data_IF_145140268722
#
_entry.id   IF_145140268722
#
_cell.length_a   1.000
_cell.length_b   1.000
_cell.length_c   1.000
_cell.angle_alpha   90.00
_cell.angle_beta   90.00
_cell.angle_gamma   90.00
#
_symmetry.space_group_name_H-M   'P 1'
#
loop_
_entity.id
_entity.type
_entity.pdbx_description
1 polymer ?
#
# COMPACT_ATOMS: atom_id res chain seq x y z
N UNK A 1 11.12 -17.47 -8.76
CA UNK A 1 12.08 -16.52 -9.50
C UNK A 1 11.80 -15.11 -9.08
N UNK A 2 12.05 -14.67 -8.37
CA UNK A 2 12.03 -13.32 -7.79
C UNK A 2 12.88 -12.60 -9.28
N UNK A 3 12.76 -11.55 -9.96
CA UNK A 3 13.53 -9.93 -10.48
C UNK A 3 13.41 -9.18 -9.74
N UNK A 4 14.32 -8.50 -9.71
CA UNK A 4 14.48 -6.67 -9.21
C UNK A 4 14.50 -5.87 -10.36
N UNK A 5 14.09 -4.59 -10.02
CA UNK A 5 13.87 -3.78 -10.88
C UNK A 5 14.15 -2.16 -10.22
N UNK A 6 14.90 -1.50 -10.31
CA UNK A 6 14.68 -0.65 -9.50
C UNK A 6 15.24 1.12 -10.68
N UNK A 7 13.99 2.02 -10.52
CA UNK A 7 13.79 2.94 -11.38
C UNK A 7 14.24 4.10 -10.70
N UNK A 8 14.65 5.54 -11.43
CA UNK A 8 14.70 6.92 -10.60
C UNK A 8 13.32 7.31 -10.89
N UNK A 9 12.59 7.45 -10.28
CA UNK A 9 11.39 8.39 -9.97
C UNK A 9 11.54 9.49 -10.44
N UNK A 10 12.14 10.06 -10.56
CA UNK A 10 12.20 11.61 -11.56
C UNK A 10 12.37 11.48 -13.03
N UNK A 11 13.44 10.67 -13.24
CA UNK A 11 13.64 10.56 -14.76
C UNK A 11 13.21 9.48 -15.37
N UNK A 12 12.22 7.97 -14.67
CA UNK A 12 11.92 6.73 -15.46
C UNK A 12 12.95 6.05 -15.90
N UNK A 13 14.74 6.23 -15.87
CA UNK A 13 15.81 5.34 -15.70
C UNK A 13 15.79 3.87 -14.96
N UNK A 14 15.68 3.07 -15.65
CA UNK A 14 16.41 1.73 -15.17
C UNK A 14 17.61 2.37 -13.81
N UNK A 15 17.89 1.34 -13.03
CA UNK A 15 18.94 2.12 -12.24
C UNK A 15 19.72 0.62 -12.16
N UNK A 16 21.07 0.52 -12.58
CA UNK A 16 21.80 -0.37 -11.88
C UNK A 16 22.58 -0.48 -10.94
N UNK A 17 22.90 -1.27 -10.26
CA UNK A 17 23.38 -1.56 -9.02
C UNK A 17 24.50 -0.64 -8.49
N UNK A 18 25.52 -0.85 -9.80
CA UNK A 18 26.62 0.82 -9.84
C UNK A 18 26.33 2.11 -9.93
N UNK A 19 24.96 2.26 -10.36
CA UNK A 19 24.42 3.49 -10.03
C UNK A 19 24.24 4.25 -8.76
N UNK A 20 23.53 3.57 -7.82
CA UNK A 20 23.46 3.50 -6.57
C UNK A 20 24.35 3.45 -5.33
N UNK A 21 25.65 2.14 -5.96
CA UNK A 21 26.21 1.90 -4.88
C UNK A 21 28.21 2.71 -4.60
N UNK A 22 28.56 2.94 -3.47
CA UNK A 22 30.08 3.80 -3.68
C UNK A 22 31.19 2.89 -3.93
N UNK A 23 30.82 1.73 -3.05
CA UNK A 23 32.10 0.40 -3.14
C UNK A 23 31.24 -0.39 -3.51
N UNK A 24 31.22 -0.64 -4.49
CA UNK A 24 30.92 -1.89 -5.46
C UNK A 24 31.27 -3.43 -4.36
N UNK A 25 33.07 -3.24 -4.75
CA UNK A 25 33.31 -4.42 -4.08
C UNK A 25 33.43 -4.61 -2.59
N UNK A 26 33.15 -3.32 -1.65
CA UNK A 26 32.50 -3.71 -0.43
C UNK A 26 31.10 -4.24 -0.47
N UNK A 27 30.41 -4.27 -1.38
CA UNK A 27 29.24 -4.64 -1.59
C UNK A 27 28.76 -5.92 -1.67
N UNK A 28 29.77 -6.68 -2.50
CA UNK A 28 30.56 -7.98 -2.64
C UNK A 28 30.77 -8.42 -0.96
N UNK A 29 31.43 -8.39 -0.97
CA UNK A 29 32.53 -8.63 0.21
C UNK A 29 31.36 -8.65 1.70
N UNK A 30 30.54 -7.81 1.76
CA UNK A 30 29.90 -7.68 2.69
C UNK A 30 28.58 -8.98 2.80
N UNK A 31 28.46 -8.90 1.19
CA UNK A 31 27.19 -9.86 0.58
C UNK A 31 27.48 -11.82 1.11
N UNK A 32 29.11 -11.60 0.17
CA UNK A 32 29.70 -12.80 0.65
C UNK A 32 29.59 -13.12 2.22
N UNK A 33 30.44 -12.39 3.05
CA UNK A 33 30.14 -12.73 4.75
C UNK A 33 28.98 -12.82 5.42
N UNK A 34 27.90 -12.23 4.30
CA UNK A 34 26.08 -12.59 5.46
C UNK A 34 25.58 -14.13 4.82
N UNK A 35 26.15 -14.17 3.34
CA UNK A 35 25.89 -16.09 2.86
C UNK A 35 27.03 -16.50 3.75
N UNK A 36 28.28 -16.71 4.41
CA UNK A 36 28.85 -17.18 5.00
C UNK A 36 28.36 -17.89 6.75
N UNK A 37 27.63 -16.35 7.22
CA UNK A 37 27.48 -16.03 8.72
C UNK A 37 26.05 -16.80 8.90
N UNK A 38 24.67 -16.69 7.84
CA UNK A 38 23.34 -16.16 8.43
C UNK A 38 23.14 -17.88 7.44
N UNK A 39 23.16 -18.60 6.54
CA UNK A 39 22.99 -19.81 6.07
C UNK A 39 24.03 -20.79 6.39
N UNK A 40 23.11 -22.17 6.23
CA UNK A 40 23.84 -23.31 6.56
C UNK A 40 24.70 -23.78 4.76
N UNK A 41 25.85 -23.30 5.27
CA UNK A 41 27.39 -23.65 4.18
C UNK A 41 27.03 -25.37 3.67
N UNK A 42 26.76 -26.16 4.38
CA UNK A 42 26.96 -27.59 4.06
C UNK A 42 25.04 -27.62 2.43
N UNK A 43 24.66 -26.95 2.75
CA UNK A 43 23.30 -26.50 1.81
C UNK A 43 23.86 -25.93 0.59
N UNK A 44 25.21 -25.33 0.08
CA UNK A 44 25.21 -24.61 -1.24
C UNK A 44 26.07 -25.42 -1.96
N UNK A 45 26.08 -24.99 -3.12
CA UNK A 45 26.54 -25.85 -4.23
C UNK A 45 28.71 -25.85 -4.16
N UNK A 46 29.42 -26.50 -4.36
CA UNK A 46 30.44 -26.85 -4.00
C UNK A 46 31.35 -25.48 -4.84
N UNK A 47 30.62 -24.95 -5.77
CA UNK A 47 31.07 -23.67 -6.59
C UNK A 47 30.23 -22.74 -6.30
N UNK A 48 29.71 -22.44 -5.00
CA UNK A 48 28.81 -21.35 -5.05
C UNK A 48 29.65 -20.00 -5.34
N UNK A 49 30.88 -19.93 -4.72
CA UNK A 49 31.46 -18.69 -4.11
C UNK A 49 32.17 -17.95 -5.57
N UNK A 50 32.09 -19.16 -6.72
CA UNK A 50 32.84 -18.70 -7.82
C UNK A 50 31.57 -18.47 -8.85
N UNK A 51 30.24 -18.81 -8.35
CA UNK A 51 29.31 -18.54 -9.16
C UNK A 51 28.54 -16.87 -8.66
N UNK A 52 28.77 -16.49 -7.67
CA UNK A 52 28.59 -15.35 -6.61
C UNK A 52 29.42 -14.32 -7.04
N UNK A 53 30.67 -14.80 -7.41
CA UNK A 53 31.69 -13.90 -8.03
C UNK A 53 31.12 -13.29 -9.18
N UNK A 54 31.03 -14.96 -10.27
CA UNK A 54 30.25 -14.07 -11.61
C UNK A 54 29.25 -13.17 -11.91
N UNK A 55 28.10 -13.56 -10.60
CA UNK A 55 26.69 -12.81 -10.93
C UNK A 55 27.48 -11.34 -10.74
N UNK A 56 28.34 -11.31 -9.79
CA UNK A 56 28.61 -9.85 -9.34
C UNK A 56 30.07 -8.85 -10.56
N UNK A 57 30.21 -9.89 -11.35
CA UNK A 57 31.39 -9.21 -12.51
C UNK A 57 31.64 -9.36 -13.84
N UNK A 58 30.41 -10.24 -14.50
CA UNK A 58 30.55 -11.55 -15.39
C UNK A 58 28.78 -10.97 -16.42
N UNK A 59 28.93 -9.85 -16.36
CA UNK A 59 27.74 -9.32 -16.95
C UNK A 59 26.80 -10.16 -18.17
N UNK A 60 28.26 -10.70 -18.94
CA UNK A 60 27.74 -11.05 -20.28
C UNK A 60 27.72 -12.87 -20.07
N UNK A 61 27.89 -13.51 -19.10
CA UNK A 61 27.96 -15.35 -18.75
C UNK A 61 26.74 -15.67 -18.68
N UNK A 62 26.61 -17.26 -18.66
CA UNK A 62 25.20 -17.73 -18.06
C UNK A 62 24.44 -17.54 -17.01
N UNK A 63 25.40 -17.33 -15.84
CA UNK A 63 24.62 -17.25 -14.91
C UNK A 63 23.97 -16.04 -14.10
N UNK A 64 23.69 -14.63 -15.56
CA UNK A 64 22.93 -14.00 -15.08
C UNK A 64 23.90 -12.63 -14.29
N UNK A 65 22.86 -12.10 -13.98
CA UNK A 65 23.41 -10.65 -12.79
C UNK A 65 22.57 -11.07 -11.57
N UNK A 66 23.25 -10.43 -9.77
CA UNK A 66 22.54 -10.33 -9.23
C UNK A 66 21.64 -9.43 -8.70
N UNK A 67 19.88 -9.56 -8.49
CA UNK A 67 18.66 -8.85 -8.19
C UNK A 67 18.60 -8.92 -6.91
N UNK A 68 18.50 -7.71 -7.49
CA UNK A 68 18.20 -6.62 -6.06
C UNK A 68 17.10 -5.86 -6.48
N UNK A 69 16.67 -5.29 -5.05
CA UNK A 69 15.49 -3.71 -4.89
C UNK A 69 16.47 -2.55 -3.73
N UNK A 70 15.70 -1.41 -3.88
CA UNK A 70 16.58 -0.59 -2.91
C UNK A 70 15.08 -0.04 -2.15
N UNK A 71 14.74 -0.01 -0.68
CA UNK A 71 13.97 0.62 0.01
C UNK A 71 14.45 1.88 0.39
N UNK A 72 13.50 2.45 1.62
CA UNK A 72 14.02 3.44 2.63
C UNK A 72 14.99 2.83 3.34
N UNK A 73 15.08 1.52 3.93
CA UNK A 73 16.02 1.12 4.67
C UNK A 73 17.15 0.89 4.40
N UNK A 74 17.56 0.63 3.25
CA UNK A 74 18.71 -0.02 2.77
C UNK A 74 18.36 -1.15 1.22
N UNK A 75 19.89 -1.81 0.94
CA UNK A 75 19.09 -3.09 -0.52
C UNK A 75 18.88 -4.16 -0.12
N UNK A 76 18.38 -4.77 -0.67
CA UNK A 76 17.91 -5.64 -0.73
C UNK A 76 18.89 -7.04 -1.81
N UNK A 77 19.87 -8.03 -1.48
CA UNK A 77 20.21 -8.68 -2.87
C UNK A 77 19.54 -10.39 -2.69
N UNK A 78 18.88 -10.53 -3.97
CA UNK A 78 18.15 -12.14 -3.58
C UNK A 78 19.05 -12.85 -5.04
N UNK A 79 19.09 -14.14 -4.32
CA UNK A 79 19.66 -15.50 -4.96
C UNK A 79 18.22 -16.19 -5.07
N UNK A 80 17.87 -16.84 -6.52
CA UNK A 80 17.00 -17.75 -6.72
C UNK A 80 17.22 -19.12 -6.03
N UNK A 81 16.27 -19.50 -5.88
CA UNK A 81 16.71 -21.03 -6.19
C UNK A 81 17.62 -21.86 -7.04
N UNK A 82 18.52 -22.69 -6.90
CA UNK A 82 19.21 -22.60 -7.79
C UNK A 82 20.71 -21.98 -7.96
N UNK A 83 20.63 -21.16 -8.33
CA UNK A 83 21.49 -19.92 -7.94
C UNK A 83 22.80 -20.64 -7.56
N UNK A 84 22.65 -20.56 -6.10
CA UNK A 84 23.61 -20.55 -4.98
C UNK A 84 23.48 -22.17 -4.32
N UNK A 85 22.15 -22.78 -4.29
CA UNK A 85 21.74 -24.09 -3.52
C UNK A 85 20.73 -24.60 -4.18
N UNK A 86 20.74 -25.88 -4.50
CA UNK A 86 19.63 -26.55 -4.80
C UNK A 86 18.21 -25.87 -4.09
N UNK A 87 16.57 -26.52 -4.87
CA UNK A 87 15.56 -25.85 -4.15
C UNK A 87 15.58 -26.29 -3.03
N UNK A 88 15.63 -27.26 -2.49
CA UNK A 88 15.81 -27.42 -0.77
C UNK A 88 15.96 -26.64 0.22
N UNK A 89 17.38 -26.05 -0.16
CA UNK A 89 17.79 -24.55 0.68
C UNK A 89 17.11 -23.46 0.32
N UNK A 90 15.77 -23.26 -0.61
CA UNK A 90 15.16 -22.21 -0.57
C UNK A 90 15.62 -20.70 -1.37
N UNK A 91 15.45 -19.89 -1.69
CA UNK A 91 15.91 -18.52 -2.11
C UNK A 91 17.08 -17.98 -1.04
N UNK A 92 17.84 -17.96 -1.40
CA UNK A 92 18.66 -16.52 -0.12
C UNK A 92 18.41 -14.97 -0.68
N UNK A 93 18.34 -14.58 0.56
CA UNK A 93 18.50 -12.73 0.21
C UNK A 93 19.43 -12.49 1.57
N UNK A 94 20.19 -11.38 1.04
CA UNK A 94 20.86 -10.19 2.25
C UNK A 94 20.65 -8.93 1.87
N UNK A 95 20.23 -8.54 3.16
CA UNK A 95 20.26 -6.83 3.13
C UNK A 95 20.97 -6.17 3.77
N UNK A 96 21.25 -5.41 3.17
CA UNK A 96 22.47 -3.98 3.55
C UNK A 96 21.52 -2.94 4.01
N UNK A 97 21.71 -2.69 5.24
CA UNK A 97 20.85 -0.82 5.90
C UNK A 97 21.91 -0.14 5.35
N UNK A 98 21.07 1.46 5.55
CA UNK A 98 21.40 2.37 5.49
C UNK A 98 22.47 2.68 6.74
N UNK A 99 21.57 2.34 7.80
CA UNK A 99 22.20 2.79 8.87
C UNK A 99 23.44 1.89 9.31
N UNK A 100 23.37 0.73 9.32
CA UNK A 100 24.30 0.07 9.56
C UNK A 100 25.82 0.36 8.67
N UNK A 101 25.71 0.04 7.43
CA UNK A 101 26.34 0.19 6.48
C UNK A 101 26.68 1.54 5.63
N UNK A 102 26.32 2.94 5.48
CA UNK A 102 26.01 3.87 4.86
C UNK A 102 27.00 4.42 4.35
N UNK A 103 27.88 4.11 4.42
CA UNK A 103 29.56 4.23 3.48
C UNK A 103 29.46 3.39 2.03
N UNK A 104 28.57 2.16 1.85
CA UNK A 104 29.04 1.07 0.86
C UNK A 104 27.64 2.12 -0.41
N UNK A 105 27.22 3.34 -0.14
CA UNK A 105 26.15 3.59 -1.10
C UNK A 105 26.62 4.97 -1.27
N UNK A 106 25.91 5.17 -2.22
CA UNK A 106 25.98 6.65 -2.90
C UNK A 106 25.30 7.58 -1.77
N UNK A 107 25.41 8.64 -1.25
CA UNK A 107 24.84 9.78 -0.46
C UNK A 107 23.58 9.93 -0.57
N UNK A 108 23.29 10.43 -2.24
CA UNK A 108 21.77 10.57 -2.70
C UNK A 108 21.10 9.73 -2.77
N UNK A 109 21.13 8.45 -1.71
CA UNK A 109 19.97 7.14 -2.02
C UNK A 109 20.19 6.73 -0.40
N UNK A 110 21.08 7.66 -0.11
CA UNK A 110 20.86 6.77 1.93
C UNK A 110 20.04 7.61 2.24
N UNK A 111 18.62 7.16 2.64
CA UNK A 111 17.64 7.84 3.64
C UNK A 111 17.82 7.82 4.95
N UNK A 112 18.07 8.65 5.73
CA UNK A 112 18.11 8.76 7.31
C UNK A 112 16.86 9.22 7.81
N UNK A 113 15.85 8.44 7.47
CA UNK A 113 14.37 8.65 7.62
C UNK A 113 14.05 7.76 8.82
N UNK A 114 13.65 7.96 10.25
CA UNK A 114 13.70 6.72 10.87
C UNK A 114 12.52 6.09 10.55
N UNK A 115 11.23 6.63 10.08
CA UNK A 115 10.01 6.10 9.38
C UNK A 115 10.31 4.94 8.67
N UNK A 116 9.77 3.76 8.07
CA UNK A 116 9.76 2.76 6.85
C UNK A 116 8.88 2.40 6.87
N UNK A 117 8.59 1.61 6.00
CA UNK A 117 7.78 0.55 5.36
C UNK A 117 8.36 -0.96 5.01
N UNK A 118 7.86 -1.80 5.11
CA UNK A 118 8.64 -3.60 4.91
C UNK A 118 7.05 -4.22 4.45
N UNK A 119 7.64 -4.89 3.03
CA UNK A 119 6.23 -5.71 2.57
C UNK A 119 6.52 -7.25 3.55
N UNK A 120 5.37 -7.75 3.62
CA UNK A 120 5.50 -8.93 4.94
C UNK A 120 4.06 -9.45 3.41
N UNK A 121 4.09 -10.76 3.27
CA UNK A 121 3.29 -11.99 2.85
C UNK A 121 2.62 -12.50 3.87
N UNK A 122 1.22 -12.66 3.69
CA UNK A 122 0.56 -14.29 4.23
C UNK A 122 1.55 -15.47 4.63
N UNK A 123 1.76 -16.06 5.59
CA UNK A 123 2.86 -17.34 5.95
C UNK A 123 4.20 -17.18 5.40
N UNK A 124 4.52 -15.80 5.82
CA UNK A 124 6.17 -15.66 5.68
C UNK A 124 6.45 -14.65 6.65
N UNK A 125 7.90 -14.40 6.58
CA UNK A 125 8.04 -13.72 8.37
C UNK A 125 9.07 -12.86 7.54
N UNK A 126 9.13 -11.54 7.92
CA UNK A 126 9.99 -10.72 7.82
C UNK A 126 10.10 -10.26 9.21
N UNK A 127 11.78 -9.15 9.17
CA UNK A 127 12.68 -9.11 10.39
C UNK A 127 12.26 -7.55 10.13
N UNK A 128 11.86 -6.70 11.76
CA UNK A 128 12.26 -5.23 11.82
C UNK A 128 12.23 -5.03 13.38
N UNK A 129 12.90 -4.01 13.38
CA UNK A 129 12.98 -3.65 15.44
C UNK A 129 11.65 -3.09 15.51
N UNK A 130 10.97 -3.75 16.00
CA UNK A 130 9.69 -3.15 16.46
C UNK A 130 9.40 -2.22 17.37
N UNK A 131 10.18 -2.20 18.85
CA UNK A 131 9.97 -1.37 19.88
C UNK A 131 11.14 -0.68 19.80
N UNK A 132 12.31 -0.87 19.31
CA UNK A 132 13.74 0.48 19.49
C UNK A 132 14.25 0.36 20.03
N UNK A 133 14.74 -1.30 20.45
CA UNK A 133 15.79 -1.90 21.07
C UNK A 133 17.42 -2.17 20.26
N UNK A 134 17.02 -1.89 18.99
CA UNK A 134 18.20 -2.14 18.34
C UNK A 134 18.26 -4.06 17.61
N UNK A 135 17.70 -4.86 18.32
CA UNK A 135 17.49 -5.70 17.80
C UNK A 135 16.14 -6.00 16.97
N UNK A 136 16.36 -6.78 15.95
CA UNK A 136 15.06 -7.14 14.86
C UNK A 136 14.47 -8.60 15.87
N UNK A 137 12.91 -8.18 15.49
CA UNK A 137 11.88 -9.28 15.58
C UNK A 137 11.34 -10.05 14.40
N UNK A 138 10.94 -10.67 14.60
CA UNK A 138 10.31 -11.77 13.49
C UNK A 138 8.93 -11.48 13.86
N UNK A 139 8.47 -11.16 12.61
CA UNK A 139 7.00 -10.78 12.47
C UNK A 139 6.54 -11.74 11.16
N UNK A 140 5.46 -12.47 11.53
CA UNK A 140 4.09 -13.45 10.94
C UNK A 140 2.97 -12.82 11.02
N UNK A 141 2.06 -13.17 9.96
CA UNK A 141 1.27 -13.48 10.09
C UNK A 141 0.47 -14.65 9.04
N UNK A 142 -0.52 -14.91 9.49
CA UNK A 142 -1.37 -16.13 8.39
C UNK A 142 -3.04 -15.96 8.61
N UNK A 143 -3.48 -16.05 7.69
CA UNK A 143 -4.88 -16.04 8.15
C UNK A 143 -5.47 -17.19 7.80
N UNK A 144 -6.70 -17.97 8.85
CA UNK A 144 -7.62 -19.21 8.62
C UNK A 144 -8.45 -19.28 7.48
N UNK A 145 -8.29 -20.30 6.22
CA UNK A 145 -9.08 -20.13 5.52
C UNK A 145 -9.90 -21.70 5.32
N UNK A 146 -11.62 -21.50 5.17
CA UNK A 146 -12.62 -22.17 5.14
C UNK A 146 -11.86 -23.97 3.81
N UNK A 147 -13.00 -24.61 3.41
CA UNK A 147 -12.74 -25.33 2.62
C UNK A 147 -12.40 -24.91 1.45
N UNK A 148 -13.30 -23.51 1.14
CA UNK A 148 -13.42 -22.56 -0.64
C UNK A 148 -12.30 -21.87 -0.28
N UNK A 149 -11.42 -21.54 0.70
CA UNK A 149 -10.25 -20.40 0.96
C UNK A 149 -10.37 -19.06 0.94
N UNK A 150 -12.07 -18.88 1.19
CA UNK A 150 -12.35 -17.66 1.90
C UNK A 150 -11.71 -17.89 3.52
N UNK A 151 -11.18 -16.27 4.03
CA UNK A 151 -10.44 -15.85 5.08
C UNK A 151 -11.28 -15.78 6.34
N UNK A 152 -10.29 -15.93 7.47
CA UNK A 152 -11.52 -16.06 9.02
C UNK A 152 -10.45 -15.56 10.01
N UNK A 153 -10.13 -15.74 10.83
CA UNK A 153 -9.11 -15.70 11.80
C UNK A 153 -8.14 -15.40 11.43
N UNK A 154 -7.53 -14.25 11.94
CA UNK A 154 -6.07 -13.46 11.64
C UNK A 154 -4.84 -14.33 12.65
N UNK A 155 -4.34 -14.71 12.63
CA UNK A 155 -3.30 -14.97 13.25
C UNK A 155 -1.63 -14.18 12.87
N UNK A 156 -1.46 -13.08 14.28
CA UNK A 156 -0.22 -11.95 14.20
C UNK A 156 0.59 -12.88 15.53
N UNK A 157 1.67 -12.84 14.74
CA UNK A 157 3.05 -13.25 15.78
C UNK A 157 4.27 -12.37 15.71
N UNK A 158 4.79 -11.93 16.84
CA UNK A 158 5.63 -11.12 16.71
C UNK A 158 6.89 -11.37 18.38
N UNK A 159 8.49 -11.69 17.37
CA UNK A 159 8.94 -12.51 18.59
C UNK A 159 8.15 -13.65 19.66
N UNK A 160 7.91 -14.62 18.94
CA UNK A 160 7.11 -15.59 19.67
C UNK A 160 6.07 -15.25 20.24
N UNK A 161 5.28 -13.93 20.48
CA UNK A 161 4.04 -13.56 21.17
C UNK A 161 3.16 -13.68 20.04
N UNK A 162 1.59 -14.47 20.48
CA UNK A 162 0.82 -14.66 19.55
C UNK A 162 -0.70 -13.84 19.83
N UNK A 163 -1.05 -12.81 18.62
CA UNK A 163 -2.29 -12.87 18.92
C UNK A 163 -3.05 -13.65 17.97
N UNK A 164 -4.56 -14.25 18.24
CA UNK A 164 -5.46 -14.30 17.56
C UNK A 164 -6.86 -13.97 17.07
N UNK A 165 -7.29 -13.44 16.35
CA UNK A 165 -8.52 -12.50 16.16
C UNK A 165 -9.85 -13.65 16.23
N UNK A 166 -9.83 -14.45 16.67
CA UNK A 166 -10.39 -15.37 17.37
C UNK A 166 -11.35 -15.43 18.71
N UNK A 167 -9.83 -14.31 19.33
CA UNK A 167 -10.22 -14.32 20.82
C UNK A 167 -10.65 -13.09 21.34
N UNK A 168 -11.25 -12.71 20.29
CA UNK A 168 -11.89 -11.30 19.73
C UNK A 168 -13.32 -11.69 20.06
N UNK A 169 -14.20 -11.02 20.67
CA UNK A 169 -16.03 -11.88 21.13
C UNK A 169 -16.42 -10.98 19.51
N UNK A 170 -17.09 -12.69 18.82
CA UNK A 170 -17.41 -12.34 17.37
C UNK A 170 -18.71 -11.58 17.52
N UNK A 171 -19.63 -11.58 18.62
CA UNK A 171 -20.55 -11.45 18.73
C UNK A 171 -20.56 -9.26 18.63
N UNK A 172 -19.34 -8.85 18.66
CA UNK A 172 -19.22 -7.34 18.51
C UNK A 172 -18.60 -6.77 17.39
N UNK A 173 -18.56 -7.52 16.19
CA UNK A 173 -18.36 -6.89 15.25
C UNK A 173 -17.90 -8.22 13.82
N UNK A 174 -18.59 -8.19 12.52
CA UNK A 174 -18.08 -8.60 11.16
C UNK A 174 -17.03 -8.35 11.21
N UNK A 175 -15.95 -7.06 11.53
CA UNK A 175 -14.72 -6.61 11.50
C UNK A 175 -13.52 -7.16 12.28
N UNK A 176 -13.67 -8.76 12.82
CA UNK A 176 -12.61 -8.83 13.56
C UNK A 176 -11.97 -10.10 12.46
N UNK A 177 -11.24 -10.28 11.83
CA UNK A 177 -10.50 -10.91 10.84
C UNK A 177 -10.53 -10.47 9.84
N UNK A 178 -10.23 -11.88 8.46
CA UNK A 178 -10.07 -11.60 7.01
C UNK A 178 -11.55 -11.98 6.51
N UNK A 179 -12.59 -12.32 7.31
CA UNK A 179 -13.64 -12.59 6.67
C UNK A 179 -14.10 -12.61 5.58
N UNK A 180 -14.50 -13.47 4.32
CA UNK A 180 -14.94 -13.54 3.15
C UNK A 180 -13.63 -13.64 1.98
N UNK A 181 -11.98 -12.74 2.77
CA UNK A 181 -11.23 -12.42 2.15
C UNK A 181 -10.47 -13.37 1.28
N UNK A 182 -10.50 -13.66 -0.09
CA UNK A 182 -9.39 -14.35 -1.15
C UNK A 182 -8.37 -14.22 -0.91
N UNK A 183 -7.83 -13.00 -0.53
CA UNK A 183 -6.43 -12.86 -0.42
C UNK A 183 -5.75 -12.11 0.27
N UNK A 184 -4.47 -11.93 1.03
CA UNK A 184 -4.26 -11.46 1.98
C UNK A 184 -2.87 -10.91 2.27
N UNK A 185 -2.54 -9.16 1.97
CA UNK A 185 -0.93 -8.89 1.81
C UNK A 185 -0.76 -7.76 2.93
N UNK A 186 0.33 -7.55 3.27
CA UNK A 186 0.81 -6.35 4.42
C UNK A 186 1.97 -5.68 4.43
N UNK A 187 1.80 -4.84 5.18
CA UNK A 187 3.01 -3.82 5.48
C UNK A 187 3.45 -3.76 6.73
N UNK A 188 4.96 -3.50 7.18
CA UNK A 188 5.14 -3.25 8.81
C UNK A 188 5.17 -1.66 8.29
N UNK A 189 4.72 -1.00 9.18
CA UNK A 189 5.03 0.19 9.25
C UNK A 189 5.46 1.30 10.61
N UNK A 190 6.60 1.38 10.35
CA UNK A 190 7.30 1.86 11.50
C UNK A 190 7.27 3.26 11.56
N UNK A 191 6.93 3.94 12.44
CA UNK A 191 6.69 5.50 12.19
C UNK A 191 7.98 5.98 13.09
N UNK A 192 7.88 7.46 12.84
CA UNK A 192 8.97 8.09 13.35
C UNK A 192 9.61 8.87 15.02
N UNK A 193 7.76 8.72 15.19
CA UNK A 193 8.27 7.99 16.71
C UNK A 193 8.18 6.63 17.44
N UNK A 194 8.54 5.80 16.83
CA UNK A 194 8.87 4.42 17.35
C UNK A 194 7.91 3.67 17.31
N UNK A 195 6.53 4.04 17.23
CA UNK A 195 5.58 3.02 16.90
C UNK A 195 5.72 2.31 15.70
N UNK A 196 5.40 0.77 15.89
CA UNK A 196 5.61 -0.12 14.65
C UNK A 196 3.81 -1.29 14.71
N UNK A 197 3.39 -0.74 13.53
CA UNK A 197 2.32 -1.30 12.92
C UNK A 197 1.79 -2.31 12.12
N UNK A 198 0.86 -3.57 12.03
CA UNK A 198 0.94 -4.61 10.96
C UNK A 198 -0.28 -3.79 10.33
N UNK A 199 -0.22 -3.94 8.87
CA UNK A 199 -1.38 -3.41 7.95
C UNK A 199 -1.74 -4.53 6.85
N UNK A 200 -2.81 -4.82 7.24
CA UNK A 200 -3.12 -5.64 6.38
C UNK A 200 -4.60 -5.73 5.52
N UNK A 201 -4.45 -5.53 4.26
CA UNK A 201 -5.13 -5.36 3.04
C UNK A 201 -5.87 -7.09 3.05
N UNK A 202 -6.90 -6.76 2.77
CA UNK A 202 -7.83 -7.77 2.38
C UNK A 202 -8.43 -7.63 1.09
N UNK A 203 -8.15 -8.68 -0.29
CA UNK A 203 -8.99 -8.96 -1.34
C UNK A 203 -10.78 -9.59 -0.95
N UNK A 204 -11.66 -9.25 -1.30
CA UNK A 204 -13.17 -9.65 -1.04
C UNK A 204 -13.78 -9.83 -2.72
N UNK A 205 -15.15 -10.04 -2.13
CA UNK A 205 -16.12 -9.94 -3.30
C UNK A 205 -16.19 -8.75 -3.72
N UNK A 206 -16.28 -8.42 -5.27
CA UNK A 206 -16.02 -7.47 -6.16
C UNK A 206 -15.45 -6.77 -6.03
N UNK A 207 -14.42 -6.82 -5.89
CA UNK A 207 -12.69 -6.17 -5.75
C UNK A 207 -12.66 -5.37 -4.30
N UNK A 208 -13.94 -5.87 -3.29
CA UNK A 208 -13.63 -4.75 -2.44
C UNK A 208 -12.49 -5.24 -1.58
N UNK A 209 -11.96 -4.03 -1.37
CA UNK A 209 -10.48 -4.21 -0.43
C UNK A 209 -11.26 -3.50 0.70
N UNK A 210 -10.48 -3.92 2.07
CA UNK A 210 -10.33 -3.37 3.33
C UNK A 210 -9.10 -3.15 3.94
N UNK A 211 -8.80 -3.17 5.38
CA UNK A 211 -7.65 -2.81 5.86
C UNK A 211 -8.16 -3.54 7.47
N UNK A 212 -6.92 -4.20 8.41
CA UNK A 212 -6.45 -4.49 9.22
C UNK A 212 -5.89 -4.22 9.98
N UNK A 213 -5.59 -3.16 11.15
CA UNK A 213 -4.40 -2.52 12.14
C UNK A 213 -4.14 -3.31 13.13
N UNK A 214 -2.74 -3.95 13.50
CA UNK A 214 -2.14 -4.28 14.42
C UNK A 214 -1.22 -3.58 14.84
N UNK A 215 -1.10 -3.61 16.40
CA UNK A 215 0.33 -3.11 17.15
C UNK A 215 1.36 -3.53 17.27
N UNK A 216 2.22 -3.21 17.10
CA UNK A 216 3.43 -4.53 17.64
C UNK A 216 4.63 -4.07 18.46
N UNK A 217 4.66 -2.83 18.97
CA UNK A 217 5.86 -2.03 19.19
C UNK A 217 5.10 -2.05 21.06
N UNK A 218 4.10 -3.09 21.75
CA UNK A 218 4.16 -3.16 23.40
C UNK A 218 4.37 -4.65 23.74
N UNK A 219 4.81 -5.29 22.59
CA UNK A 219 5.11 -6.93 23.18
C UNK A 219 4.29 -7.66 22.53
N UNK A 220 2.85 -8.59 23.13
CA UNK A 220 2.07 -9.29 22.88
C UNK A 220 1.49 -8.31 21.40
N UNK A 221 1.53 -8.80 20.01
CA UNK A 221 0.32 -8.17 19.31
C UNK A 221 -0.87 -7.76 19.36
N UNK A 222 -1.48 -6.47 19.36
CA UNK A 222 -3.00 -6.31 19.48
C UNK A 222 -3.56 -5.52 18.46
N UNK A 223 -5.17 -6.10 18.65
CA UNK A 223 -5.92 -5.50 17.18
C UNK A 223 -6.00 -4.03 17.55
N UNK A 224 -5.56 -2.93 16.69
CA UNK A 224 -6.06 -1.66 16.62
C UNK A 224 -7.81 -1.44 15.99
N UNK A 225 -7.70 -1.65 14.57
CA UNK A 225 -9.00 -1.24 13.91
C UNK A 225 -9.15 -1.97 12.65
N UNK A 226 -10.36 -1.78 12.02
CA UNK A 226 -10.67 -1.90 10.54
C UNK A 226 -11.06 -0.79 9.88
N UNK A 227 -10.31 -0.71 8.84
CA UNK A 227 -10.83 0.59 7.69
C UNK A 227 -11.79 0.40 6.21
N UNK A 228 -12.64 1.05 6.02
CA UNK A 228 -13.43 -0.02 4.96
C UNK A 228 -12.89 1.28 3.50
N UNK A 229 -11.23 0.96 3.93
CA UNK A 229 -10.68 1.41 2.56
C UNK A 229 -9.32 0.95 2.46
N UNK A 230 -8.33 0.96 1.34
CA UNK A 230 -7.51 0.15 0.89
C UNK A 230 -5.98 1.03 -0.02
N UNK A 231 -5.27 0.40 0.29
CA UNK A 231 -4.07 0.88 -0.83
C UNK A 231 -4.16 0.53 -2.33
N UNK A 232 -5.10 -0.83 -2.44
CA UNK A 232 -5.11 -1.40 -3.66
C UNK A 232 -3.73 -2.09 -4.54
N UNK A 233 -3.86 -1.68 -5.65
CA UNK A 233 -2.91 -2.23 -6.49
C UNK A 233 -0.94 -0.91 -5.93
N UNK A 234 -1.52 0.20 -5.36
CA UNK A 234 -0.53 0.90 -4.78
C UNK A 234 0.30 -0.22 -3.93
N UNK A 235 1.62 1.11 -3.69
CA UNK A 235 2.84 0.75 -2.58
C UNK A 235 2.81 1.48 -1.16
N UNK A 236 2.89 0.80 -0.28
CA UNK A 236 2.88 1.73 1.17
C UNK A 236 4.33 2.10 1.12
N UNK A 237 4.65 3.05 0.49
CA UNK A 237 6.33 3.57 0.87
C UNK A 237 6.98 4.37 1.85
N UNK A 238 6.42 4.93 3.26
CA UNK A 238 6.37 5.68 3.83
C UNK A 238 4.98 5.85 4.39
N UNK A 239 5.24 5.77 6.09
CA UNK A 239 3.63 5.56 7.10
C UNK A 239 3.39 7.31 6.77
N UNK A 240 4.42 8.23 6.88
CA UNK A 240 3.43 9.56 6.87
C UNK A 240 3.03 9.86 5.83
N UNK A 241 3.06 9.64 4.94
CA UNK A 241 2.48 10.05 3.20
C UNK A 241 1.99 8.74 2.29
N UNK A 242 0.65 8.05 2.52
CA UNK A 242 0.85 6.36 1.43
C UNK A 242 -0.98 7.12 1.10
N UNK A 243 -1.04 6.81 -0.58
CA UNK A 243 -2.47 6.59 -0.85
C UNK A 243 -3.27 5.43 -0.38
N UNK A 244 -4.70 5.89 0.16
CA UNK A 244 -5.52 4.80 -0.05
C UNK A 244 -6.78 5.14 -0.65
N UNK A 245 -7.90 4.32 -1.40
CA UNK A 245 -8.46 4.55 -2.24
C UNK A 245 -10.34 4.07 -1.19
N UNK A 246 -11.14 5.13 -0.99
CA UNK A 246 -12.55 4.20 -0.80
C UNK A 246 -13.37 4.16 -2.02
N UNK A 247 -14.49 3.27 -1.79
CA UNK A 247 -15.45 3.13 -2.56
C UNK A 247 -16.26 4.57 -2.00
N UNK A 248 -16.79 5.55 -3.16
CA UNK A 248 -17.72 6.54 -2.81
C UNK A 248 -19.00 5.91 -3.39
N UNK A 249 -20.17 6.81 -3.05
CA UNK A 249 -22.09 6.42 -3.59
C UNK A 249 -22.21 7.99 -3.68
N UNK A 250 -21.34 8.76 -4.13
CA UNK A 250 -21.89 10.34 -4.65
C UNK A 250 -22.10 10.36 -5.95
N UNK A 251 -23.72 10.52 -6.50
CA UNK A 251 -24.13 10.58 -7.94
C UNK A 251 -23.37 9.81 -8.66
N UNK A 252 -23.40 8.41 -8.21
CA UNK A 252 -22.94 7.43 -8.87
C UNK A 252 -21.87 6.25 -7.86
N UNK A 253 -21.09 5.06 -8.26
CA UNK A 253 -20.13 4.67 -7.73
C UNK A 253 -19.20 4.88 -8.18
N UNK A 254 -18.00 4.92 -7.62
CA UNK A 254 -16.65 5.09 -8.12
C UNK A 254 -16.10 5.30 -6.90
N UNK A 255 -14.44 4.74 -7.46
CA UNK A 255 -12.97 5.21 -6.30
C UNK A 255 -12.61 6.38 -5.66
N UNK A 256 -12.72 7.06 -4.92
CA UNK A 256 -12.06 8.18 -4.56
C UNK A 256 -10.73 8.03 -3.95
N UNK A 257 -9.53 9.02 -4.03
CA UNK A 257 -8.35 8.53 -3.17
C UNK A 257 -7.87 9.66 -2.17
N UNK A 258 -7.49 9.60 -1.41
CA UNK A 258 -6.88 10.13 -0.46
C UNK A 258 -5.26 10.38 -0.39
N UNK A 259 -4.59 11.15 -0.17
CA UNK A 259 -3.37 11.35 1.26
C UNK A 259 -3.20 11.07 2.20
N UNK A 260 -3.36 9.86 3.25
CA UNK A 260 -2.76 9.24 4.69
C UNK A 260 -1.38 9.02 4.98
N UNK A 261 -1.86 9.47 6.73
CA UNK A 261 -0.46 9.09 7.28
C UNK A 261 -1.04 7.91 8.44
N UNK A 262 -0.13 7.79 9.03
CA UNK A 262 -0.69 7.00 10.37
C UNK A 262 -0.53 7.89 11.74
N UNK A 263 -1.87 7.75 12.32
CA UNK A 263 -2.26 8.53 13.21
C UNK A 263 -1.57 8.52 14.98
N UNK A 264 -2.11 8.95 15.78
CA UNK A 264 -1.65 8.65 17.04
C UNK A 264 -2.07 7.31 17.64
N UNK A 265 -3.20 6.41 17.21
CA UNK A 265 -3.72 5.59 17.44
C UNK A 265 -3.48 3.99 16.70
N UNK A 266 -2.35 5.01 15.33
CA UNK A 266 -2.56 3.73 14.15
C UNK A 266 -3.19 3.14 13.66
N UNK A 267 -3.96 4.06 12.96
CA UNK A 267 -5.00 4.05 12.06
C UNK A 267 -4.92 4.75 10.79
N UNK A 268 -5.32 5.20 9.71
CA UNK A 268 -5.06 5.90 8.44
C UNK A 268 -5.98 7.12 8.69
N UNK A 269 -5.17 8.43 8.78
CA UNK A 269 -5.95 9.44 8.74
C UNK A 269 -5.82 10.48 7.55
N UNK A 270 -6.50 11.51 7.48
CA UNK A 270 -6.12 12.22 5.94
C UNK A 270 -6.18 13.95 6.08
N UNK A 271 -5.28 14.70 6.11
CA UNK A 271 -5.56 16.14 6.03
C UNK A 271 -6.37 16.51 4.53
N UNK A 272 -6.63 15.92 3.77
CA UNK A 272 -7.44 16.31 2.79
C UNK A 272 -8.69 16.50 3.07
N UNK A 273 -9.27 17.28 2.23
CA UNK A 273 -10.91 17.74 2.76
C UNK A 273 -11.56 16.53 1.91
N UNK A 274 -11.20 16.64 0.51
CA UNK A 274 -11.66 15.92 -0.46
C UNK A 274 -11.03 15.02 -1.02
N UNK A 275 -11.87 14.08 -1.25
CA UNK A 275 -11.33 12.57 -2.74
C UNK A 275 -11.09 13.45 -4.10
N UNK A 276 -9.85 13.17 -4.18
CA UNK A 276 -9.77 13.03 -5.63
C UNK A 276 -10.36 11.67 -6.35
N UNK A 277 -11.01 11.85 -7.48
CA UNK A 277 -11.62 10.68 -8.10
C UNK A 277 -10.95 10.74 -9.98
N UNK A 278 -10.53 9.83 -10.43
CA UNK A 278 -9.24 9.78 -11.56
C UNK A 278 -10.69 9.34 -12.48
N UNK A 279 -11.64 7.94 -12.41
CA UNK A 279 -12.72 7.46 -13.30
C UNK A 279 -13.95 7.87 -12.64
N UNK A 280 -15.50 8.40 -13.68
CA UNK A 280 -16.36 8.57 -13.52
C UNK A 280 -17.02 8.29 -14.60
N UNK A 281 -18.24 7.88 -14.70
CA UNK A 281 -18.98 8.50 -15.49
C UNK A 281 -19.54 9.81 -16.20
N UNK A 282 -19.58 10.24 -17.46
CA UNK A 282 -20.84 11.27 -17.37
C UNK A 282 -21.84 11.46 -17.31
N UNK A 283 -22.42 11.80 -16.30
CA UNK A 283 -24.03 11.78 -16.10
C UNK A 283 -24.74 13.30 -17.24
N UNK A 284 -25.86 13.00 -17.74
CA UNK A 284 -26.64 14.04 -18.05
C UNK A 284 -27.28 14.77 -17.11
N UNK A 285 -27.88 16.01 -16.95
CA UNK A 285 -28.92 16.42 -16.50
C UNK A 285 -30.32 16.28 -17.11
N UNK A 286 -31.39 16.07 -16.65
CA UNK A 286 -32.90 16.28 -17.09
C UNK A 286 -33.10 17.39 -17.13
N UNK A 287 -33.16 18.52 -16.04
CA UNK A 287 -33.42 19.77 -15.60
C UNK A 287 -32.21 20.65 -15.32
N UNK A 288 -32.66 21.96 -15.73
CA UNK A 288 -31.20 22.92 -15.04
C UNK A 288 -31.22 22.85 -13.28
N UNK A 289 -29.49 23.06 -13.35
CA UNK A 289 -29.29 22.74 -12.55
C UNK A 289 -28.69 24.37 -11.71
N UNK A 290 -29.06 24.11 -10.44
CA UNK A 290 -27.65 25.45 -9.72
C UNK A 290 -26.38 24.76 -8.89
N UNK A 291 -25.59 25.59 -9.17
CA UNK A 291 -24.33 25.19 -9.55
C UNK A 291 -23.54 26.44 -8.75
N UNK A 292 -22.46 26.22 -8.74
CA UNK A 292 -20.84 27.01 -8.19
C UNK A 292 -19.98 26.97 -9.17
N UNK A 293 -19.87 27.79 -10.14
CA UNK A 293 -18.55 27.80 -11.29
C UNK A 293 -17.22 27.66 -10.44
N UNK A 294 -16.40 26.85 -10.84
CA UNK A 294 -15.22 26.81 -10.13
C UNK A 294 -13.92 27.33 -10.90
N UNK A 295 -13.83 28.37 -11.11
CA UNK A 295 -12.80 29.36 -12.19
C UNK A 295 -11.40 28.99 -12.05
N UNK A 296 -10.32 29.00 -13.03
CA UNK A 296 -9.01 28.90 -12.72
C UNK A 296 -8.27 29.66 -11.56
N UNK A 297 -8.55 30.80 -11.03
CA UNK A 297 -8.25 31.80 -10.35
C UNK A 297 -8.07 31.32 -8.42
N UNK A 298 -9.49 30.51 -9.20
CA UNK A 298 -9.93 30.15 -7.66
C UNK A 298 -11.11 30.76 -7.05
N UNK A 299 -11.56 31.50 -7.84
CA UNK A 299 -13.19 32.53 -7.40
C UNK A 299 -14.45 31.38 -7.47
N UNK A 300 -14.84 31.42 -6.93
CA UNK A 300 -16.16 30.88 -7.03
C UNK A 300 -17.69 31.71 -7.52
N UNK A 301 -18.23 30.78 -8.33
CA UNK A 301 -19.81 31.67 -8.70
C UNK A 301 -20.83 31.10 -8.83
N UNK A 302 -22.13 31.52 -8.56
CA UNK A 302 -23.23 31.02 -8.57
C UNK A 302 -23.55 31.02 -10.04
N UNK A 303 -24.25 29.79 -10.39
CA UNK A 303 -24.97 29.67 -12.19
C UNK A 303 -26.01 28.78 -12.03
N UNK A 304 -26.73 28.98 -12.73
CA UNK A 304 -27.23 27.97 -13.57
C UNK A 304 -26.84 27.20 -14.77
N UNK A 305 -26.71 26.20 -14.72
CA UNK A 305 -26.50 25.22 -16.14
C UNK A 305 -27.89 24.37 -16.35
N UNK A 306 -27.68 24.94 -17.95
CA UNK A 306 -29.04 24.12 -18.32
C UNK A 306 -29.37 22.69 -18.48
N UNK A 307 -30.46 22.04 -18.45
CA UNK A 307 -30.79 20.72 -19.09
C UNK A 307 -29.85 20.51 -20.10
N UNK A 308 -29.52 19.14 -20.31
CA UNK A 308 -28.98 18.37 -21.12
C UNK A 308 -27.49 18.65 -21.16
N UNK A 309 -26.84 19.01 -20.16
CA UNK A 309 -25.23 19.44 -19.77
C UNK A 309 -24.84 18.12 -19.30
N UNK A 310 -23.59 17.66 -19.55
CA UNK A 310 -22.85 16.92 -19.16
C UNK A 310 -21.70 16.97 -18.09
N UNK A 311 -21.83 16.15 -17.01
CA UNK A 311 -21.17 16.49 -15.76
C UNK A 311 -20.53 14.74 -15.49
N UNK A 312 -18.95 15.67 -14.99
CA UNK A 312 -17.93 14.18 -14.86
C UNK A 312 -17.54 14.09 -13.75
N UNK A 313 -17.73 13.84 -12.55
CA UNK A 313 -17.09 14.14 -11.32
C UNK A 313 -15.69 13.89 -11.08
N UNK A 314 -15.20 14.93 -10.65
CA UNK A 314 -13.93 14.62 -10.27
C UNK A 314 -13.42 14.68 -9.14
N UNK A 315 -14.09 15.53 -8.02
CA UNK A 315 -13.54 15.51 -6.41
C UNK A 315 -14.70 15.55 -5.92
N UNK A 316 -15.11 14.79 -4.57
CA UNK A 316 -15.95 14.86 -3.71
C UNK A 316 -14.99 15.27 -2.08
N UNK A 317 -15.89 15.79 -1.31
CA UNK A 317 -15.76 15.31 0.03
C UNK A 317 -16.72 14.31 0.72
N UNK A 318 -17.74 13.29 -0.04
CA UNK A 318 -18.05 12.29 0.00
C UNK A 318 -19.46 12.82 0.63
N UNK A 319 -19.97 13.57 0.93
CA UNK A 319 -21.04 13.97 1.67
C UNK A 319 -21.66 15.28 1.73
N UNK A 320 -21.14 16.08 1.12
CA UNK A 320 -21.73 17.70 1.06
C UNK A 320 -22.24 18.14 -0.42
N UNK A 321 -20.99 17.39 -1.17
CA UNK A 321 -20.82 18.54 -2.84
C UNK A 321 -20.22 16.99 -3.67
N UNK A 322 -20.26 17.70 -4.97
CA UNK A 322 -19.19 16.98 -6.08
C UNK A 322 -19.11 17.86 -7.17
N UNK A 323 -17.43 17.87 -6.95
CA UNK A 323 -17.29 18.81 -8.03
C UNK A 323 -16.98 17.94 -9.70
N UNK A 324 -17.36 18.89 -10.31
CA UNK A 324 -17.70 17.93 -11.83
C UNK A 324 -17.02 19.22 -12.87
N UNK A 325 -16.43 18.35 -13.82
CA UNK A 325 -16.17 18.72 -15.22
C UNK A 325 -17.48 18.94 -16.15
N UNK A 326 -17.77 19.97 -16.94
CA UNK A 326 -18.74 20.19 -17.67
C UNK A 326 -18.25 19.79 -18.80
N UNK A 327 -18.99 19.65 -19.60
CA UNK A 327 -18.92 19.13 -21.64
C UNK A 327 -18.38 20.09 -22.44
N UNK A 328 -19.19 21.72 -21.23
CA UNK A 328 -18.38 22.63 -22.19
C UNK A 328 -17.05 23.57 -21.87
N UNK A 329 -16.42 22.39 -21.21
CA UNK A 329 -14.91 22.41 -20.39
C UNK A 329 -14.46 23.23 -19.25
N UNK A 330 -15.72 24.10 -18.75
CA UNK A 330 -15.84 24.99 -17.21
C UNK A 330 -15.96 23.37 -15.98
N UNK A 331 -15.58 24.13 -14.51
CA UNK A 331 -15.77 23.29 -13.96
C UNK A 331 -16.69 23.56 -12.77
N UNK A 332 -17.40 23.31 -11.62
CA UNK A 332 -18.87 23.27 -11.39
C UNK A 332 -18.60 22.36 -9.94
N UNK A 333 -19.09 22.71 -9.28
CA UNK A 333 -19.39 22.28 -7.54
C UNK A 333 -20.99 21.98 -7.73
N UNK A 334 -21.51 21.10 -7.46
CA UNK A 334 -22.93 20.55 -7.05
C UNK A 334 -22.95 20.25 -5.51
N UNK A 335 -23.96 21.09 -5.22
CA UNK A 335 -24.16 21.40 -3.46
C UNK A 335 -25.45 19.39 -3.31
N UNK A 336 -24.65 18.65 -2.39
CA UNK A 336 -25.69 17.64 -2.26
C UNK A 336 -26.01 17.13 -0.49
N UNK A 337 -27.34 16.87 -0.39
CA UNK A 337 -27.41 16.29 1.47
C UNK A 337 -27.71 14.78 0.61
N UNK A 338 -27.91 14.39 2.23
CA UNK A 338 -28.12 13.03 1.98
C UNK A 338 -29.73 12.97 1.40
N UNK A 339 -30.11 12.13 0.70
CA UNK A 339 -31.50 11.86 0.03
C UNK A 339 -32.45 11.45 1.12
N UNK A 340 -33.39 12.52 1.76
CA UNK A 340 -35.27 12.51 2.34
C UNK A 340 -35.39 11.21 2.62
N UNK A 341 -34.62 10.16 1.33
CA UNK A 341 -35.81 8.64 1.38
C UNK A 341 -34.30 7.43 1.89
N UNK A 342 -33.45 8.05 2.84
CA UNK A 342 -32.35 7.35 3.28
C UNK A 342 -31.65 6.45 2.54
N UNK A 343 -31.64 7.26 1.44
CA UNK A 343 -30.66 6.71 0.13
C UNK A 343 -30.21 7.63 -1.17
N UNK A 344 -29.24 7.35 -1.44
CA UNK A 344 -29.19 8.48 -2.80
C UNK A 344 -29.10 10.38 -2.21
N UNK A 345 -28.80 11.38 -3.13
CA UNK A 345 -28.89 12.46 -2.79
C UNK A 345 -29.79 13.44 -3.12
N UNK A 346 -30.05 14.54 -2.67
CA UNK A 346 -30.94 15.85 -2.72
C UNK A 346 -30.02 16.45 -3.70
N UNK A 347 -30.43 17.19 -4.88
CA UNK A 347 -29.64 18.52 -5.07
C UNK A 347 -31.03 19.60 -5.21
N UNK A 348 -30.77 20.54 -4.05
CA UNK A 348 -31.84 21.87 -4.25
C UNK A 348 -33.23 21.06 -3.53
N UNK A 349 -33.34 20.09 -2.54
CA UNK A 349 -34.51 19.55 -2.21
C UNK A 349 -35.10 18.37 -3.71
N UNK A 350 -34.47 18.01 -4.30
CA UNK A 350 -34.94 17.19 -5.23
C UNK A 350 -33.75 16.11 -5.79
N UNK A 351 -34.97 14.73 -5.58
CA UNK A 351 -33.54 13.46 -6.15
C UNK A 351 -32.86 13.70 -6.92
N UNK A 352 -31.48 13.03 -6.50
CA UNK A 352 -30.96 13.02 -8.15
C UNK A 352 -31.44 11.73 -8.90
N UNK A 353 -32.26 11.29 -8.97
CA UNK A 353 -32.51 10.39 -9.96
C UNK A 353 -33.99 11.31 -10.86
N UNK A 354 -34.19 12.11 -10.43
CA UNK A 354 -35.06 13.30 -10.99
C UNK A 354 -33.96 14.20 -12.02
N UNK A 355 -32.75 14.29 -11.34
CA UNK A 355 -31.86 15.46 -11.52
C UNK A 355 -30.99 15.05 -12.76
N UNK A 356 -30.48 13.80 -13.49
CA UNK A 356 -30.13 13.24 -13.76
C UNK A 356 -30.75 12.16 -14.92
N UNK A 357 -30.63 11.85 -16.37
CA UNK A 357 -31.03 10.92 -16.97
C UNK A 357 -30.11 9.04 -16.38
N UNK A 358 -29.70 9.00 -15.72
CA UNK A 358 -29.26 7.69 -15.22
C UNK A 358 -28.04 8.28 -14.04
N UNK A 359 -27.67 7.32 -13.09
CA UNK A 359 -26.83 7.57 -11.81
C UNK A 359 -25.78 6.03 -12.39
N UNK A 360 -24.70 5.46 -11.94
CA UNK A 360 -24.21 4.75 -11.92
C UNK A 360 -23.68 3.61 -10.90
N UNK A 361 -24.39 3.28 -10.23
CA UNK A 361 -24.20 3.15 -8.83
C UNK A 361 -24.25 1.66 -9.05
N UNK A 362 -23.36 0.80 -8.41
CA UNK A 362 -22.98 -0.29 -8.49
C UNK A 362 -23.80 -1.15 -7.21
N UNK A 363 -23.96 -2.01 -7.17
CA UNK A 363 -24.51 -3.14 -6.03
C UNK A 363 -23.95 -4.31 -5.45
#
# INVERSE_FOLDING_TARGET
>A
MTTGRTYDTQTGKELSLKDVVSDYDGIYEYVKKQLEENYDQSMFFEDYQDTLQKMFYDESGDYGTVQWTISQTGLSIYFNQYDLAPYVAGSQQVDISFKAQPQLFQSRYVVEKESYSKVIRENNSCFADVDGDGKEEEISYSVARDEYGFGGAITVTCDGQIFDTAEVDKDASDAYGAYGAYSSEGYVLHTSDGRTYLYLQHLDDNDYRYVNVFRLDQGRPSYVGYEGMAWYNTQILDPDSFMLYTRLDVLGTYYGMKRYHVDEAGLPASDDEAYVINESSMLRSTRDLAVTILEKNGSETEATVLSGTGYTIFRTDGASYADAHLNDGRDCRIQIKEGSRGWGWDIDGVSEEECFEWLPYVG
#
